data_IF_954469731811
#
_entry.id   IF_954469731811
#
_cell.length_a   1.000
_cell.length_b   1.000
_cell.length_c   1.000
_cell.angle_alpha   90.00
_cell.angle_beta   90.00
_cell.angle_gamma   90.00
#
_symmetry.space_group_name_H-M   'P 1'
#
loop_
_entity.id
_entity.type
_entity.pdbx_description
1 polymer ?
#
# COMPACT_ATOMS: atom_id res chain seq x y z
N UNK A 1 -2.81 4.01 25.61
CA UNK A 1 -2.60 3.37 24.22
C UNK A 1 -3.76 3.69 23.56
N UNK A 2 -4.69 4.62 23.86
CA UNK A 2 -6.07 4.88 23.15
C UNK A 2 -6.17 5.70 21.85
N UNK A 3 -5.25 6.70 21.77
CA UNK A 3 -4.96 8.06 20.34
C UNK A 3 -4.46 6.92 19.16
N UNK A 4 -3.99 5.71 19.36
CA UNK A 4 -3.79 4.68 18.05
C UNK A 4 -5.10 4.40 17.66
N UNK A 5 -6.20 4.25 18.10
CA UNK A 5 -7.82 4.08 17.19
C UNK A 5 -8.28 4.99 16.92
N UNK A 6 -8.11 6.76 17.17
CA UNK A 6 -8.21 7.62 16.50
C UNK A 6 -7.61 8.17 15.54
N UNK A 7 -6.40 7.23 15.25
CA UNK A 7 -5.90 7.48 13.73
C UNK A 7 -6.42 7.01 12.79
N UNK A 8 -7.49 5.96 13.11
CA UNK A 8 -8.15 4.97 12.25
C UNK A 8 -8.89 5.73 11.54
N UNK A 9 -9.07 7.09 11.66
CA UNK A 9 -10.57 7.77 11.49
C UNK A 9 -9.92 9.03 9.99
N UNK A 10 -9.01 9.67 10.56
CA UNK A 10 -8.36 10.67 9.69
C UNK A 10 -7.22 9.69 8.39
N UNK A 11 -7.02 8.25 8.71
CA UNK A 11 -6.43 7.49 7.71
C UNK A 11 -7.65 7.49 7.05
N UNK A 12 -8.72 6.64 6.98
CA UNK A 12 -9.55 6.05 6.08
C UNK A 12 -10.23 7.28 5.78
N UNK A 13 -10.60 8.45 6.21
CA UNK A 13 -11.10 9.44 5.48
C UNK A 13 -10.21 10.21 4.26
N UNK A 14 -8.70 10.04 4.72
CA UNK A 14 -7.38 10.82 3.68
C UNK A 14 -7.47 9.60 2.40
N UNK A 15 -7.52 8.43 2.79
CA UNK A 15 -7.50 7.37 1.80
C UNK A 15 -8.85 7.53 0.53
N UNK A 16 -10.17 7.79 0.88
CA UNK A 16 -10.94 8.20 0.04
C UNK A 16 -10.40 9.33 -0.50
N UNK A 17 -10.09 10.58 -0.47
CA UNK A 17 -9.56 11.36 -1.19
C UNK A 17 -8.29 11.32 -1.68
N UNK A 18 -7.73 10.35 -1.46
CA UNK A 18 -6.42 9.83 -2.70
C UNK A 18 -6.70 9.05 -3.55
N UNK A 19 -7.70 7.99 -3.37
CA UNK A 19 -8.16 7.79 -4.52
C UNK A 19 -8.79 8.26 -5.56
N UNK A 20 -9.90 9.46 -5.10
CA UNK A 20 -10.20 10.13 -5.70
C UNK A 20 -9.34 11.01 -6.64
N UNK A 21 -8.55 11.48 -6.53
CA UNK A 21 -7.66 12.54 -6.65
C UNK A 21 -6.80 11.82 -7.84
N UNK A 22 -5.92 10.29 -7.53
CA UNK A 22 -5.96 9.57 -8.31
C UNK A 22 -6.45 9.13 -9.47
N UNK A 23 -7.75 8.55 -9.75
CA UNK A 23 -8.82 8.51 -10.15
C UNK A 23 -9.03 9.84 -11.24
N UNK A 24 -8.76 11.16 -10.91
CA UNK A 24 -8.65 12.10 -11.52
C UNK A 24 -7.92 12.87 -12.12
N UNK A 25 -6.47 11.64 -12.29
CA UNK A 25 -5.52 12.27 -12.83
C UNK A 25 -3.96 13.07 -12.33
N UNK A 26 -4.83 13.75 -11.00
CA UNK A 26 -3.90 14.10 -9.91
C UNK A 26 -2.83 13.56 -9.00
N UNK A 27 -1.97 12.69 -9.63
CA UNK A 27 -1.29 11.47 -8.72
C UNK A 27 -0.49 12.05 -8.94
N UNK A 28 0.30 13.46 -9.09
CA UNK A 28 1.33 14.40 -8.75
C UNK A 28 1.24 15.06 -7.72
N UNK A 29 -0.03 15.64 -7.66
CA UNK A 29 -0.93 16.29 -6.48
C UNK A 29 -0.53 14.99 -4.85
N UNK A 30 -1.26 14.16 -5.64
CA UNK A 30 -1.29 13.22 -4.34
C UNK A 30 0.10 12.69 -3.90
N UNK A 31 1.06 12.84 -4.74
CA UNK A 31 2.82 12.03 -4.29
C UNK A 31 2.65 13.56 -3.47
N UNK A 32 2.72 14.68 -4.24
CA UNK A 32 3.63 15.44 -3.46
C UNK A 32 2.99 16.20 -1.75
N UNK A 33 1.75 16.04 -2.04
CA UNK A 33 1.01 15.77 -0.45
C UNK A 33 1.86 14.74 0.50
N UNK A 34 2.09 13.27 -0.05
CA UNK A 34 2.41 11.94 0.58
C UNK A 34 3.86 12.61 0.66
N UNK A 35 4.72 13.20 0.21
CA UNK A 35 5.97 13.27 0.59
C UNK A 35 6.25 14.58 1.42
N UNK A 36 5.22 15.16 1.78
CA UNK A 36 5.16 16.54 2.96
C UNK A 36 5.22 15.67 4.11
N UNK A 37 3.77 14.90 3.96
CA UNK A 37 3.49 14.13 5.40
C UNK A 37 4.26 13.01 5.49
N UNK A 38 5.31 12.32 4.82
CA UNK A 38 6.18 12.16 5.31
C UNK A 38 7.29 12.42 6.32
N UNK A 39 7.43 14.01 5.76
CA UNK A 39 8.88 14.37 6.32
C UNK A 39 8.04 15.33 7.48
N UNK A 40 6.79 15.60 7.68
CA UNK A 40 6.10 16.29 8.69
C UNK A 40 6.07 15.16 9.44
N UNK A 41 5.68 13.80 9.46
CA UNK A 41 5.80 12.49 9.93
C UNK A 41 6.80 12.60 10.84
N UNK A 42 7.82 12.62 10.14
CA UNK A 42 9.35 12.36 10.63
C UNK A 42 9.69 13.60 11.78
N UNK A 43 9.29 14.74 11.29
CA UNK A 43 9.40 15.95 12.31
C UNK A 43 8.68 15.40 13.60
N UNK A 44 7.39 15.13 13.46
CA UNK A 44 6.73 15.13 15.08
C UNK A 44 6.92 13.78 15.53
N UNK A 45 7.14 12.74 14.89
CA UNK A 45 7.63 11.71 15.58
C UNK A 45 8.82 11.87 16.62
N UNK A 46 10.05 12.55 15.67
CA UNK A 46 11.21 12.52 16.71
C UNK A 46 10.84 14.13 17.57
N UNK A 47 9.69 14.38 17.58
CA UNK A 47 9.86 16.00 18.43
C UNK A 47 8.81 15.42 19.58
N UNK A 48 7.61 14.31 19.85
CA UNK A 48 6.88 13.79 20.27
C UNK A 48 7.48 12.66 21.42
N UNK A 49 8.09 11.77 20.73
CA UNK A 49 9.02 10.02 21.13
C UNK A 49 9.69 10.87 21.73
N UNK A 50 10.76 11.78 21.43
CA UNK A 50 12.05 12.15 22.14
C UNK A 50 11.66 13.52 23.42
N UNK A 51 10.12 13.88 23.07
CA UNK A 51 9.90 15.37 24.11
C UNK A 51 10.81 16.48 23.86
N UNK A 52 11.81 16.56 22.97
CA UNK A 52 12.04 17.68 22.54
C UNK A 52 11.31 18.84 22.09
N UNK A 53 12.09 20.13 22.37
CA UNK A 53 11.13 21.46 22.00
C UNK A 53 10.01 21.92 23.38
N UNK A 54 9.87 21.64 24.78
CA UNK A 54 9.39 21.35 25.67
C UNK A 54 7.85 21.10 25.75
N UNK A 55 7.74 19.56 24.74
CA UNK A 55 7.07 18.86 24.57
C UNK A 55 7.00 17.64 25.44
N UNK A 56 6.10 16.87 26.28
CA UNK A 56 6.49 15.59 27.42
C UNK A 56 7.07 14.64 26.37
N UNK A 57 7.79 13.75 26.85
CA UNK A 57 8.55 12.41 26.28
C UNK A 57 7.08 11.76 26.60
N UNK A 58 6.12 11.63 25.59
CA UNK A 58 4.96 10.37 25.23
C UNK A 58 5.46 9.10 25.04
N UNK A 59 6.46 8.89 24.49
CA UNK A 59 7.25 7.26 23.85
C UNK A 59 5.85 6.92 22.93
N UNK A 60 5.51 5.65 22.86
CA UNK A 60 4.51 5.20 22.10
C UNK A 60 3.20 6.27 21.47
N UNK A 61 2.42 6.33 22.38
CA UNK A 61 1.53 7.66 22.82
C UNK A 61 2.37 8.83 21.52
N UNK A 62 3.32 9.11 21.96
CA UNK A 62 3.45 10.09 21.20
C UNK A 62 3.41 10.09 19.29
N UNK A 63 4.01 8.83 19.14
CA UNK A 63 3.78 7.92 17.69
C UNK A 63 2.53 8.13 17.06
N UNK A 64 1.53 7.61 18.53
CA UNK A 64 0.07 7.97 17.43
C UNK A 64 -0.51 8.96 17.62
N UNK A 65 -0.24 9.92 18.59
CA UNK A 65 -0.54 11.43 18.44
C UNK A 65 0.11 12.20 16.98
N UNK A 66 1.35 11.90 16.69
CA UNK A 66 2.09 12.13 15.38
C UNK A 66 1.04 11.84 14.42
N UNK A 67 0.90 10.45 13.98
CA UNK A 67 -0.30 10.43 13.33
C UNK A 67 -1.55 10.99 12.87
N UNK A 68 -2.42 11.06 13.98
CA UNK A 68 -3.52 11.55 13.74
C UNK A 68 -3.26 12.85 13.57
N UNK A 69 -2.42 13.66 14.01
CA UNK A 69 -2.05 15.37 13.41
C UNK A 69 -1.50 15.20 11.90
N UNK A 70 -0.39 14.36 11.49
CA UNK A 70 -0.27 14.47 10.14
C UNK A 70 -1.68 14.01 9.11
N UNK A 71 -2.28 12.77 9.64
CA UNK A 71 -3.40 12.63 9.03
C UNK A 71 -4.31 13.17 8.56
N UNK A 72 -4.67 14.08 9.76
CA UNK A 72 -6.02 15.33 10.02
C UNK A 72 -5.51 16.13 8.81
N UNK A 73 -3.84 16.74 9.09
CA UNK A 73 -3.40 17.83 8.30
C UNK A 73 -3.57 17.56 6.79
N UNK A 74 -3.33 15.95 6.09
CA UNK A 74 -3.91 15.76 4.51
C UNK A 74 -4.99 15.82 4.16
N UNK A 75 -5.71 15.33 5.32
CA UNK A 75 -7.22 15.14 5.13
C UNK A 75 -7.28 16.73 4.94
N UNK A 76 -6.83 17.71 5.77
CA UNK A 76 -7.52 19.22 5.62
C UNK A 76 -6.73 19.72 4.23
N UNK A 77 -5.87 19.75 3.66
CA UNK A 77 -5.00 19.43 2.73
C UNK A 77 -6.17 19.45 1.23
N UNK A 78 -6.13 18.09 1.47
CA UNK A 78 -7.16 17.53 0.45
C UNK A 78 -9.21 18.07 0.27
N UNK A 79 -9.44 17.97 1.51
CA UNK A 79 -10.44 18.91 1.56
C UNK A 79 -10.77 19.95 0.96
N UNK A 80 -9.31 21.19 1.38
CA UNK A 80 -9.04 22.81 0.55
C UNK A 80 -8.55 22.53 -0.91
N UNK A 81 -7.86 21.55 -0.93
CA UNK A 81 -7.83 21.30 -3.06
C UNK A 81 -9.25 21.16 -3.59
N UNK A 82 -9.97 20.28 -2.81
CA UNK A 82 -11.62 20.32 -3.38
C UNK A 82 -12.04 20.68 -3.42
N UNK A 83 -12.44 21.78 -2.23
CA UNK A 83 -13.02 22.74 -2.06
C UNK A 83 -13.04 23.92 -2.98
N UNK A 84 -11.67 24.58 -3.11
CA UNK A 84 -11.43 25.42 -3.81
C UNK A 84 -10.96 25.30 -5.58
N UNK A 85 -10.53 24.16 -5.82
CA UNK A 85 -10.22 23.66 -7.36
C UNK A 85 -11.25 23.87 -8.18
N UNK A 86 -11.09 24.99 -9.14
CA UNK A 86 -12.00 25.38 -9.73
C UNK A 86 -12.22 24.07 -10.98
N UNK A 87 -11.94 23.03 -11.39
CA UNK A 87 -12.03 21.89 -11.92
C UNK A 87 -13.68 21.14 -11.56
N UNK A 88 -13.26 21.14 -10.11
CA UNK A 88 -14.53 20.68 -8.72
C UNK A 88 -15.79 21.72 -8.83
N UNK A 89 -15.42 22.79 -9.38
CA UNK A 89 -17.22 24.00 -9.25
C UNK A 89 -17.76 23.46 -10.81
N UNK A 90 -17.41 22.47 -11.49
CA UNK A 90 -18.19 22.33 -12.52
C UNK A 90 -18.67 20.69 -12.23
N UNK A 91 -18.08 19.77 -11.16
CA UNK A 91 -18.43 18.58 -11.52
C UNK A 91 -19.22 18.47 -10.32
N UNK A 92 -18.71 18.80 -9.42
CA UNK A 92 -19.18 18.43 -7.58
C UNK A 92 -20.36 18.88 -6.91
N UNK A 93 -21.38 17.87 -7.48
CA UNK A 93 -22.51 18.39 -6.39
C UNK A 93 -22.11 17.94 -4.81
N UNK A 94 -21.67 18.55 -4.13
CA UNK A 94 -21.73 18.85 -2.77
C UNK A 94 -23.43 19.25 -2.40
N UNK A 95 -24.09 19.58 -2.79
CA UNK A 95 -25.24 19.92 -3.29
C UNK A 95 -26.51 18.49 -2.81
N UNK A 96 -25.94 17.01 -3.09
CA UNK A 96 -26.51 16.04 -3.11
C UNK A 96 -25.94 15.29 -1.94
N UNK A 97 -24.31 15.30 -1.48
CA UNK A 97 -24.24 14.69 -0.25
C UNK A 97 -25.20 13.84 0.65
N UNK A 98 -26.70 14.74 1.25
CA UNK A 98 -27.64 14.40 1.63
C UNK A 98 -28.42 13.36 1.52
N UNK A 99 -28.31 12.84 0.13
CA UNK A 99 -29.10 11.57 -0.34
C UNK A 99 -28.28 10.04 -1.02
N UNK A 100 -28.01 9.82 0.33
CA UNK A 100 -27.30 8.55 0.17
C UNK A 100 -27.79 8.05 -1.36
N UNK A 101 -27.29 7.61 -2.11
CA UNK A 101 -27.95 6.82 -3.42
C UNK A 101 -27.83 5.29 -3.52
N UNK A 102 -28.62 4.15 -2.40
CA UNK A 102 -29.00 2.95 -2.24
C UNK A 102 -28.09 2.22 -2.96
N UNK A 103 -28.43 1.96 -4.61
CA UNK A 103 -27.83 1.29 -5.36
C UNK A 103 -26.59 1.64 -5.79
N UNK A 104 -25.82 3.10 -5.46
CA UNK A 104 -24.35 2.97 -5.58
C UNK A 104 -23.72 2.75 -4.51
N UNK A 105 -24.50 2.64 -3.43
CA UNK A 105 -23.91 2.07 -2.15
C UNK A 105 -23.80 0.69 -1.83
N UNK A 106 -24.95 -0.24 -2.47
CA UNK A 106 -24.93 -1.65 -2.45
C UNK A 106 -24.32 -2.17 -3.88
N UNK A 107 -23.66 -1.46 -4.92
CA UNK A 107 -22.62 -1.68 -5.57
C UNK A 107 -21.27 -1.50 -4.96
N UNK A 108 -20.96 0.01 -4.41
CA UNK A 108 -19.86 -0.38 -3.45
C UNK A 108 -19.52 -1.62 -2.65
N UNK A 109 -20.63 -2.17 -2.18
CA UNK A 109 -20.67 -3.38 -1.35
C UNK A 109 -20.54 -4.17 -1.98
N UNK A 110 -21.25 -4.84 -3.08
CA UNK A 110 -20.57 -6.17 -3.84
C UNK A 110 -19.71 -6.05 -4.66
N UNK A 111 -18.28 -5.34 -4.84
CA UNK A 111 -17.37 -4.95 -5.45
C UNK A 111 -16.69 -4.85 -4.22
N UNK A 112 -16.74 -3.77 -3.19
CA UNK A 112 -15.57 -4.32 -1.82
C UNK A 112 -15.32 -5.50 -1.42
N UNK A 113 -16.61 -6.04 -0.88
CA UNK A 113 -16.69 -7.22 0.27
C UNK A 113 -15.99 -8.20 -0.47
N UNK A 114 -16.25 -8.70 -1.67
CA UNK A 114 -15.16 -10.12 -1.85
C UNK A 114 -13.62 -9.52 -1.70
N UNK A 115 -12.98 -8.75 -2.38
CA UNK A 115 -11.99 -7.88 -2.45
C UNK A 115 -11.20 -7.89 -0.88
N UNK A 116 -12.10 -7.47 -0.13
CA UNK A 116 -11.31 -7.01 2.10
C UNK A 116 -11.95 -8.27 2.13
N UNK A 117 -12.63 -9.04 1.98
CA UNK A 117 -12.48 -10.95 2.46
C UNK A 117 -11.42 -11.00 1.64
N UNK A 118 -10.94 -11.08 0.45
CA UNK A 118 -9.63 -11.75 0.08
C UNK A 118 -8.35 -11.42 1.03
N UNK A 119 -8.65 -10.08 1.06
CA UNK A 119 -7.49 -9.17 1.74
C UNK A 119 -7.12 -9.55 3.10
N UNK A 120 -8.47 -9.83 4.17
CA UNK A 120 -8.28 -10.48 5.30
C UNK A 120 -7.91 -11.89 5.42
N UNK A 121 -8.43 -12.85 4.94
CA UNK A 121 -8.13 -13.91 4.57
C UNK A 121 -6.37 -14.22 4.48
N UNK A 122 -5.87 -13.61 3.35
CA UNK A 122 -4.32 -13.10 3.21
C UNK A 122 -3.67 -12.84 4.32
N UNK A 123 -4.02 -11.46 5.02
CA UNK A 123 -3.60 -11.20 6.23
C UNK A 123 -3.62 -12.41 7.37
N UNK A 124 -4.66 -12.63 7.83
CA UNK A 124 -4.55 -13.54 8.72
C UNK A 124 -3.92 -15.21 8.53
N UNK A 125 -3.74 -15.37 6.91
CA UNK A 125 -2.48 -16.70 6.73
C UNK A 125 -1.50 -16.60 7.02
N UNK A 126 -0.89 -14.67 6.85
CA UNK A 126 0.63 -14.38 7.17
C UNK A 126 0.51 -14.30 8.76
N UNK A 127 -0.65 -14.41 9.60
CA UNK A 127 -0.47 -14.06 11.03
C UNK A 127 -0.09 -15.12 11.69
N UNK A 128 -1.01 -16.38 11.02
CA UNK A 128 -0.98 -17.60 11.11
C UNK A 128 -0.08 -18.77 11.00
N UNK A 129 0.80 -18.48 10.00
CA UNK A 129 1.80 -18.90 9.49
C UNK A 129 3.36 -18.12 10.47
N UNK A 130 3.01 -16.99 10.48
CA UNK A 130 4.01 -16.21 11.31
C UNK A 130 3.78 -17.10 13.10
N UNK A 131 2.57 -17.43 13.61
CA UNK A 131 2.28 -17.66 14.85
C UNK A 131 3.38 -19.15 14.99
N UNK A 132 2.82 -19.97 13.73
CA UNK A 132 3.21 -21.36 13.53
C UNK A 132 4.62 -21.56 13.29
N UNK A 133 5.30 -20.59 13.24
CA UNK A 133 6.66 -20.10 12.78
C UNK A 133 7.38 -20.07 14.03
N UNK A 134 6.85 -19.13 15.04
CA UNK A 134 6.87 -19.06 16.39
C UNK A 134 7.08 -20.48 17.43
N UNK A 135 6.24 -21.08 16.91
CA UNK A 135 6.26 -22.70 17.78
C UNK A 135 7.71 -23.25 17.59
N UNK A 136 8.10 -23.56 16.16
CA UNK A 136 9.16 -23.91 15.80
C UNK A 136 10.71 -23.14 16.87
N UNK A 137 10.42 -22.26 17.23
CA UNK A 137 11.56 -21.03 17.81
C UNK A 137 11.45 -20.29 17.52
N UNK A 138 12.05 -19.07 18.71
CA UNK A 138 12.41 -17.56 18.44
C UNK A 138 13.33 -17.22 17.42
N UNK A 139 14.14 -18.47 17.00
CA UNK A 139 15.25 -17.95 15.54
C UNK A 139 14.13 -18.37 14.23
N UNK A 140 13.16 -19.29 14.39
CA UNK A 140 12.46 -19.17 13.34
C UNK A 140 11.47 -17.77 13.07
N UNK A 141 10.84 -17.95 13.69
CA UNK A 141 10.04 -16.16 13.92
C UNK A 141 10.70 -15.23 13.68
N UNK A 142 11.81 -14.96 13.78
CA UNK A 142 13.17 -13.51 13.47
C UNK A 142 13.33 -13.70 12.27
N UNK A 143 13.11 -15.14 11.65
CA UNK A 143 13.85 -15.50 10.33
C UNK A 143 12.50 -15.11 9.18
N UNK A 144 11.43 -15.13 9.91
CA UNK A 144 10.35 -15.00 8.95
C UNK A 144 9.57 -13.51 9.09
N UNK A 145 9.94 -12.91 10.38
CA UNK A 145 9.70 -11.75 10.24
C UNK A 145 10.80 -10.22 9.66
N UNK A 146 12.31 -10.34 9.52
CA UNK A 146 13.15 -9.84 8.63
C UNK A 146 13.10 -10.49 7.10
N UNK A 147 12.23 -11.79 6.80
CA UNK A 147 11.72 -12.26 5.27
C UNK A 147 10.85 -11.36 4.66
N UNK A 148 9.47 -11.09 5.58
CA UNK A 148 8.50 -11.12 5.38
C UNK A 148 8.83 -9.11 5.26
N UNK A 149 9.55 -8.20 5.95
CA UNK A 149 9.69 -6.80 5.77
C UNK A 149 10.29 -6.75 3.78
N UNK A 150 11.71 -7.49 3.91
CA UNK A 150 12.16 -7.44 2.46
C UNK A 150 11.48 -7.63 1.52
N UNK A 151 11.12 -8.66 1.98
CA UNK A 151 10.03 -8.93 0.75
C UNK A 151 8.45 -7.85 0.40
N UNK A 152 8.20 -7.05 1.84
CA UNK A 152 7.13 -6.11 1.50
C UNK A 152 8.17 -4.73 1.06
N UNK A 153 9.19 -4.50 1.59
CA UNK A 153 10.23 -3.14 0.71
C UNK A 153 10.53 -3.41 -0.95
N UNK A 154 10.54 -4.54 -1.79
CA UNK A 154 11.15 -5.22 -2.86
C UNK A 154 9.94 -5.28 -3.64
N UNK A 155 8.62 -6.11 -3.41
CA UNK A 155 8.11 -6.74 -4.67
C UNK A 155 6.33 -5.78 -4.43
N UNK A 156 5.84 -5.84 -2.86
CA UNK A 156 5.26 -5.12 -2.74
C UNK A 156 4.52 -3.80 -2.80
N UNK A 157 5.79 -3.16 -2.61
CA UNK A 157 5.50 -1.91 -3.14
C UNK A 157 5.28 -1.54 -4.56
N UNK A 158 6.42 -1.99 -5.13
CA UNK A 158 6.57 -1.82 -6.65
C UNK A 158 5.19 -2.70 -7.47
N UNK A 159 4.85 -3.83 -6.68
CA UNK A 159 3.64 -4.42 -7.35
C UNK A 159 2.40 -3.99 -7.19
N UNK A 160 2.11 -2.98 -6.02
CA UNK A 160 0.79 -2.14 -5.74
C UNK A 160 1.06 -0.75 -6.30
N UNK A 161 2.28 -0.24 -6.81
CA UNK A 161 2.17 0.75 -7.51
C UNK A 161 1.91 0.44 -9.08
N UNK A 162 2.24 -0.29 -9.70
CA UNK A 162 2.10 -1.03 -10.69
C UNK A 162 0.50 -1.14 -11.07
N UNK A 163 0.14 -1.91 -10.20
CA UNK A 163 -1.21 -2.34 -10.11
C UNK A 163 -2.13 -1.36 -10.31
N UNK A 164 -2.17 -0.38 -9.38
CA UNK A 164 -2.75 0.96 -8.89
C UNK A 164 -2.74 1.77 -9.98
N UNK A 165 -1.37 1.91 -10.75
CA UNK A 165 -1.56 2.45 -11.81
C UNK A 165 -2.58 2.31 -13.31
N UNK A 166 -2.59 1.06 -13.38
CA UNK A 166 -3.02 0.23 -14.32
C UNK A 166 -4.12 0.15 -14.08
N UNK A 167 -4.92 -0.06 -12.85
CA UNK A 167 -6.50 0.02 -12.72
C UNK A 167 -7.10 1.57 -12.94
N UNK A 168 -5.90 2.31 -12.52
CA UNK A 168 -6.30 3.53 -13.03
C UNK A 168 -6.80 3.80 -14.04
N UNK A 169 -5.43 3.97 -15.14
CA UNK A 169 -5.98 4.23 -16.83
C UNK A 169 -6.63 3.39 -17.16
N UNK A 170 -6.45 2.42 -17.15
CA UNK A 170 -7.66 1.26 -17.42
C UNK A 170 -9.21 1.93 -17.32
N UNK A 171 -9.29 2.29 -16.26
CA UNK A 171 -10.87 2.53 -15.67
C UNK A 171 -10.87 3.97 -16.67
N UNK A 172 -10.07 4.66 -16.70
CA UNK A 172 -10.42 5.94 -17.60
C UNK A 172 -10.46 5.41 -19.39
N UNK A 173 -9.91 4.49 -20.00
CA UNK A 173 -10.03 4.29 -21.12
C UNK A 173 -11.19 3.59 -21.33
N UNK A 174 -11.56 2.42 -20.16
CA UNK A 174 -13.05 1.84 -20.19
C UNK A 174 -14.22 2.89 -20.39
N UNK A 175 -14.14 3.75 -19.07
CA UNK A 175 -15.08 4.91 -19.16
C UNK A 175 -15.10 5.80 -21.10
N UNK A 176 -13.74 5.63 -21.55
CA UNK A 176 -13.89 6.33 -23.49
C UNK A 176 -14.29 4.77 -24.50
N UNK A 177 -14.32 3.97 -23.87
CA UNK A 177 -14.95 2.76 -24.56
C UNK A 177 -13.34 2.15 -25.82
N UNK A 178 -12.33 2.34 -25.59
CA UNK A 178 -11.34 2.47 -26.32
C UNK A 178 -10.71 1.57 -25.59
N UNK A 179 -10.87 0.38 -26.44
CA UNK A 179 -10.35 -1.36 -26.16
C UNK A 179 -9.15 -1.66 -26.69
N UNK A 180 -8.68 -0.55 -27.75
CA UNK A 180 -7.13 -0.81 -28.42
C UNK A 180 -6.07 -0.06 -26.96
N UNK A 181 -6.31 1.46 -26.60
CA UNK A 181 -5.48 1.65 -25.26
C UNK A 181 -6.08 0.48 -24.22
N UNK A 182 -6.88 0.06 -23.66
CA UNK A 182 -7.34 -0.71 -22.63
C UNK A 182 -5.42 -1.74 -23.23
N UNK A 183 -5.55 -2.60 -24.18
CA UNK A 183 -4.89 -3.37 -24.61
C UNK A 183 -3.32 -3.26 -24.09
N UNK A 184 -2.98 -2.00 -24.15
CA UNK A 184 -1.67 -1.50 -24.48
C UNK A 184 -1.32 -0.97 -23.26
N UNK A 185 -2.16 -0.52 -22.65
CA UNK A 185 -2.31 0.18 -20.84
C UNK A 185 -1.59 -1.05 -20.20
N UNK A 186 -2.50 -2.36 -20.68
CA UNK A 186 -2.34 -3.80 -19.83
C UNK A 186 -0.58 -4.28 -20.30
N UNK A 187 -0.50 -4.60 -21.56
CA UNK A 187 0.95 -5.07 -21.79
C UNK A 187 1.79 -4.30 -21.58
N UNK A 188 1.83 -2.93 -21.73
CA UNK A 188 2.82 -1.51 -21.51
C UNK A 188 3.02 -2.25 -19.93
N UNK A 189 2.22 -2.49 -18.87
CA UNK A 189 2.04 -2.13 -17.56
C UNK A 189 3.09 -3.84 -16.96
N UNK A 190 2.91 -4.30 -17.82
CA UNK A 190 2.88 -5.88 -17.45
C UNK A 190 4.65 -5.83 -17.76
N UNK A 191 5.00 -5.22 -19.39
CA UNK A 191 6.62 -5.04 -19.30
C UNK A 191 6.80 -4.25 -18.45
N UNK A 192 6.75 -3.17 -18.05
CA UNK A 192 6.99 -2.28 -16.66
C UNK A 192 6.92 -3.22 -15.50
N UNK A 193 6.01 -3.89 -14.98
CA UNK A 193 6.32 -4.99 -14.05
C UNK A 193 7.59 -5.84 -14.33
N UNK A 194 7.53 -6.28 -14.72
CA UNK A 194 8.89 -7.77 -15.82
C UNK A 194 9.81 -6.56 -15.34
N UNK A 195 9.79 -5.69 -15.88
CA UNK A 195 11.74 -4.92 -16.24
C UNK A 195 11.46 -3.84 -14.70
N UNK A 196 11.11 -3.84 -13.97
CA UNK A 196 11.10 -3.40 -12.13
C UNK A 196 10.92 -4.45 -11.55
N UNK A 197 10.69 -5.56 -11.57
CA UNK A 197 10.53 -6.54 -10.47
C UNK A 197 12.17 -7.64 -10.44
N UNK A 198 12.50 -7.60 -11.76
CA UNK A 198 13.59 -8.66 -11.86
C UNK A 198 14.78 -8.52 -11.67
N UNK A 199 15.45 -6.72 -12.06
CA UNK A 199 16.58 -6.87 -11.11
C UNK A 199 16.92 -6.57 -9.57
N UNK A 200 15.78 -6.42 -8.50
CA UNK A 200 15.64 -6.52 -7.06
C UNK A 200 15.86 -7.58 -6.98
N UNK A 201 14.62 -8.51 -7.68
CA UNK A 201 14.73 -10.21 -7.53
C UNK A 201 16.20 -10.75 -7.48
N UNK A 202 16.67 -10.44 -8.91
CA UNK A 202 18.36 -11.31 -9.03
C UNK A 202 19.04 -10.63 -7.90
N UNK A 203 18.85 -9.24 -7.70
CA UNK A 203 19.97 -8.52 -6.85
C UNK A 203 19.51 -9.09 -5.33
N UNK A 204 18.92 -9.17 -4.85
CA UNK A 204 18.38 -10.25 -3.69
C UNK A 204 19.05 -11.95 -3.92
N UNK A 205 19.22 -12.31 -4.80
CA UNK A 205 19.24 -13.68 -5.25
C UNK A 205 21.09 -13.71 -5.14
N UNK A 206 21.94 -12.98 -4.93
CA UNK A 206 23.17 -12.70 -5.80
C UNK A 206 23.62 -11.64 -4.34
N UNK A 207 22.92 -10.87 -3.56
CA UNK A 207 23.37 -10.49 -2.71
C UNK A 207 22.87 -10.47 -1.18
N UNK A 208 22.05 -12.07 -1.50
CA UNK A 208 21.39 -12.33 -0.16
C UNK A 208 22.10 -12.70 0.94
N UNK A 209 22.95 -12.95 1.43
CA UNK A 209 23.65 -12.53 2.59
C UNK A 209 24.29 -11.28 3.21
N UNK A 210 24.58 -10.21 2.13
CA UNK A 210 24.92 -8.90 2.75
C UNK A 210 23.68 -8.17 3.13
N UNK A 211 22.21 -8.37 2.50
CA UNK A 211 21.30 -7.89 2.70
C UNK A 211 20.51 -8.40 4.29
N UNK A 212 21.09 -9.84 4.61
CA UNK A 212 20.60 -10.42 6.12
C UNK A 212 21.71 -9.63 7.24
N UNK A 213 22.89 -9.22 6.45
CA UNK A 213 24.01 -8.65 7.89
C UNK A 213 23.45 -7.18 8.26
N UNK A 214 22.80 -6.59 7.22
CA UNK A 214 21.89 -5.19 7.12
C UNK A 214 21.04 -5.42 8.45
N UNK A 215 20.00 -6.08 8.76
CA UNK A 215 19.36 -6.61 9.46
C UNK A 215 19.61 -7.55 11.22
N UNK A 216 20.36 -8.05 11.20
CA UNK A 216 21.01 -9.23 12.06
C UNK A 216 22.34 -8.58 12.71
N UNK A 217 22.81 -7.57 12.02
CA UNK A 217 24.80 -7.32 12.56
C UNK A 217 25.32 -8.56 12.28
N UNK A 218 26.50 -7.96 13.01
CA UNK A 218 27.49 -9.46 12.44
C UNK A 218 27.55 -10.67 13.33
N UNK A 219 26.91 -10.82 14.55
CA UNK A 219 27.01 -12.12 15.73
C UNK A 219 25.68 -13.07 15.16
N UNK A 220 25.00 -13.15 13.95
CA UNK A 220 24.19 -14.26 13.78
C UNK A 220 24.20 -14.59 12.68
N UNK A 221 25.34 -14.41 11.77
CA UNK A 221 25.48 -15.25 10.19
C UNK A 221 25.06 -16.46 10.08
N UNK A 222 25.80 -17.55 11.05
CA UNK A 222 26.34 -18.82 10.69
C UNK A 222 24.59 -19.79 10.57
N UNK A 223 23.55 -19.72 11.65
CA UNK A 223 22.81 -20.23 11.72
C UNK A 223 21.09 -19.88 10.77
N UNK A 224 21.06 -18.23 10.54
CA UNK A 224 20.07 -18.21 9.38
C UNK A 224 20.15 -18.16 8.05
N UNK A 225 21.55 -18.57 7.98
CA UNK A 225 21.64 -18.44 6.43
C UNK A 225 21.60 -19.72 5.30
N UNK A 226 20.69 -20.79 6.18
CA UNK A 226 20.35 -21.78 5.50
C UNK A 226 19.16 -21.81 4.73
N UNK A 227 17.98 -21.21 5.47
CA UNK A 227 16.95 -21.00 5.13
C UNK A 227 15.82 -19.77 5.03
N UNK A 228 16.46 -18.76 5.23
CA UNK A 228 16.48 -17.71 4.84
C UNK A 228 16.35 -17.03 3.20
N UNK A 229 17.37 -17.18 2.84
CA UNK A 229 17.41 -17.06 1.12
C UNK A 229 16.09 -17.75 0.55
N UNK A 230 16.25 -18.83 0.96
CA UNK A 230 14.64 -19.80 0.29
C UNK A 230 13.11 -19.25 0.63
N UNK A 231 12.97 -19.20 1.94
CA UNK A 231 11.85 -18.65 2.52
C UNK A 231 11.68 -16.93 1.96
N UNK A 232 12.55 -16.31 1.57
CA UNK A 232 12.66 -15.00 1.17
C UNK A 232 12.21 -15.23 -0.87
N UNK A 233 13.44 -16.43 -1.89
CA UNK A 233 12.78 -16.88 -2.98
C UNK A 233 10.96 -16.85 -2.97
N UNK A 234 10.64 -18.01 -2.11
CA UNK A 234 9.59 -18.63 -2.03
C UNK A 234 8.30 -17.35 -2.00
N UNK A 235 8.75 -16.40 -0.80
CA UNK A 235 7.51 -15.59 -0.78
C UNK A 235 7.33 -14.32 -2.40
N UNK A 236 9.09 -14.14 -2.65
CA UNK A 236 8.94 -13.29 -3.85
C UNK A 236 7.71 -14.04 -4.98
N UNK A 237 8.00 -15.33 -5.29
CA UNK A 237 7.36 -16.09 -6.16
C UNK A 237 5.88 -15.69 -5.76
N UNK A 238 5.41 -16.23 -5.01
CA UNK A 238 4.13 -15.80 -4.09
C UNK A 238 3.52 -14.64 -4.36
N UNK A 239 4.29 -13.36 -4.38
CA UNK A 239 3.82 -12.25 -4.48
C UNK A 239 3.72 -11.79 -6.14
N UNK A 240 4.89 -12.70 -6.99
CA UNK A 240 4.88 -12.74 -8.32
C UNK A 240 3.57 -13.58 -8.74
N UNK A 241 3.04 -14.16 -8.52
CA UNK A 241 2.05 -14.99 -8.75
C UNK A 241 0.53 -14.29 -8.11
N UNK A 242 0.80 -13.93 -7.31
CA UNK A 242 -0.43 -13.25 -6.88
C UNK A 242 -0.66 -11.50 -7.70
N UNK A 243 0.23 -11.14 -7.99
CA UNK A 243 0.48 -10.27 -8.95
C UNK A 243 -0.60 -10.48 -10.19
N UNK A 244 0.07 -11.39 -11.40
CA UNK A 244 -0.04 -12.49 -12.35
C UNK A 244 -1.66 -12.60 -12.18
N UNK A 245 -1.66 -13.81 -11.10
CA UNK A 245 -3.52 -14.26 -11.23
C UNK A 245 -4.53 -12.54 -10.94
N UNK A 246 -4.29 -11.13 -10.61
CA UNK A 246 -4.55 -10.35 -10.56
C UNK A 246 -4.89 -9.68 -12.12
N UNK A 247 -3.96 -9.54 -12.65
CA UNK A 247 -3.46 -9.65 -14.13
C UNK A 247 -4.64 -10.49 -14.97
N UNK A 248 -4.39 -11.67 -15.33
CA UNK A 248 -5.13 -12.49 -15.62
C UNK A 248 -6.94 -12.46 -15.60
N UNK A 249 -6.79 -11.97 -13.84
CA UNK A 249 -8.60 -11.55 -13.67
C UNK A 249 -8.97 -10.56 -14.61
N UNK A 250 -8.04 -9.57 -14.03
CA UNK A 250 -8.25 -8.14 -15.22
C UNK A 250 -8.69 -8.57 -16.48
N UNK A 251 -7.85 -8.75 -16.84
CA UNK A 251 -8.06 -9.60 -18.55
C UNK A 251 -9.21 -10.26 -18.70
N UNK A 252 -9.23 -10.93 -18.39
CA UNK A 252 -10.53 -12.15 -17.96
C UNK A 252 -11.98 -11.05 -17.91
N UNK A 253 -11.62 -10.15 -17.07
CA UNK A 253 -12.79 -9.52 -16.83
C UNK A 253 -13.48 -8.57 -18.39
N UNK A 254 -11.79 -8.06 -18.63
CA UNK A 254 -11.81 -7.74 -20.42
C UNK A 254 -12.34 -8.03 -21.34
N UNK A 255 -12.45 -9.35 -20.84
CA UNK A 255 -12.90 -10.25 -22.07
C UNK A 255 -14.09 -10.64 -22.02
N UNK A 256 -14.60 -10.43 -21.52
CA UNK A 256 -16.51 -10.77 -21.34
C UNK A 256 -17.77 -9.27 -21.04
N UNK A 257 -16.49 -8.53 -21.44
CA UNK A 257 -17.60 -7.07 -21.24
C UNK A 257 -17.29 -6.24 -22.82
N UNK A 258 -15.86 -6.23 -23.07
CA UNK A 258 -15.80 -6.19 -24.73
C UNK A 258 -16.84 -7.04 -25.33
#
# INVERSE_FOLDING_TARGET
>A
MDYFLWTVFPVFASLVFIFAFTVMGQALTVTLIMWFAVALHAILDYILIFGKFRAPAMGVAGAGLAGIIVYGAIHMVFFILLAFHRFFRSTMVFRRVWRPRWTVLKEFFRLGWPRSLKGLLMNTLFSVTALLAGWLGTQSIASHTVAFQIRLLVTHVISWAIASAIITRMGAAHGRKDHASMWSILNGGFLLFLLFILPPVVLLKLFSPWVVMLFTGSGLEAKFSCHLPRLCFCSLLFSYWWTVCTWFSIMHWLAWRI
#
